data_IF_826073944929
#
_entry.id   IF_826073944929
#
_cell.length_a   1.000
_cell.length_b   1.000
_cell.length_c   1.000
_cell.angle_alpha   90.00
_cell.angle_beta   90.00
_cell.angle_gamma   90.00
#
_symmetry.space_group_name_H-M   'P 1'
#
loop_
_entity.id
_entity.type
_entity.pdbx_description
1 polymer ?
#
# COMPACT_ATOMS: atom_id res chain seq x y z
N UNK A 1 35.09 -17.12 -8.91
CA UNK A 1 34.32 -18.04 -7.60
C UNK A 1 33.68 -17.30 -7.04
N UNK A 2 32.43 -17.71 -7.56
CA UNK A 2 31.19 -16.90 -7.05
C UNK A 2 30.83 -17.65 -5.59
N UNK A 3 30.24 -16.30 -4.65
CA UNK A 3 29.43 -17.15 -3.29
C UNK A 3 28.58 -15.98 -3.00
N UNK A 4 27.23 -16.59 -2.75
CA UNK A 4 26.32 -16.04 -3.46
C UNK A 4 25.50 -15.36 -2.44
N UNK A 5 24.59 -13.97 -1.89
CA UNK A 5 24.02 -13.66 -1.11
C UNK A 5 23.09 -14.46 -0.70
N UNK A 6 22.69 -14.48 1.00
CA UNK A 6 21.22 -14.73 1.50
C UNK A 6 21.32 -13.67 2.13
N UNK A 7 19.91 -13.31 1.97
CA UNK A 7 19.17 -12.82 2.50
C UNK A 7 18.95 -13.02 4.06
N UNK A 8 18.78 -12.79 5.71
CA UNK A 8 19.12 -12.80 6.69
C UNK A 8 17.57 -13.65 7.11
N UNK A 9 16.66 -14.24 6.35
CA UNK A 9 15.68 -14.98 6.82
C UNK A 9 16.37 -16.51 7.02
N UNK A 10 17.37 -16.64 6.66
CA UNK A 10 18.35 -18.03 6.52
C UNK A 10 18.80 -18.61 7.58
N UNK A 11 19.14 -17.69 8.69
CA UNK A 11 19.76 -17.93 9.82
C UNK A 11 19.19 -18.43 11.10
N UNK A 12 18.14 -18.52 10.76
CA UNK A 12 17.14 -18.47 12.34
C UNK A 12 17.43 -20.58 12.76
N UNK A 13 17.68 -20.87 11.66
CA UNK A 13 17.83 -22.29 11.83
C UNK A 13 19.01 -23.02 12.26
N UNK A 14 20.06 -22.50 12.92
CA UNK A 14 21.25 -23.11 12.87
C UNK A 14 21.69 -22.00 14.55
N UNK A 15 21.07 -22.09 15.59
CA UNK A 15 22.19 -22.38 17.12
C UNK A 15 20.89 -22.58 18.07
N UNK A 16 21.04 -23.72 18.65
CA UNK A 16 20.21 -24.25 19.63
C UNK A 16 21.04 -25.66 20.57
N UNK A 17 21.95 -24.76 21.61
CA UNK A 17 22.78 -25.57 22.23
C UNK A 17 23.30 -24.56 23.56
N UNK A 18 22.44 -24.89 24.87
CA UNK A 18 22.73 -24.25 26.04
C UNK A 18 21.48 -23.28 26.45
N UNK A 19 20.86 -23.75 27.55
CA UNK A 19 19.68 -23.35 28.41
C UNK A 19 19.75 -22.19 29.08
N UNK A 20 18.62 -20.79 29.10
CA UNK A 20 18.23 -20.52 30.25
C UNK A 20 16.93 -20.21 29.93
N UNK A 21 15.51 -20.19 30.41
CA UNK A 21 14.24 -19.66 30.40
C UNK A 21 14.31 -18.60 29.74
N UNK A 22 13.46 -18.44 29.11
CA UNK A 22 12.26 -17.49 28.30
C UNK A 22 11.20 -17.94 27.83
N UNK A 23 9.95 -17.66 28.11
CA UNK A 23 8.75 -18.49 27.44
C UNK A 23 8.79 -17.11 26.25
N UNK A 24 8.94 -17.85 24.71
CA UNK A 24 8.46 -17.40 23.26
C UNK A 24 7.43 -17.72 23.61
N UNK A 25 6.19 -17.39 23.46
CA UNK A 25 5.09 -17.41 23.34
C UNK A 25 5.06 -17.89 21.81
N UNK A 26 5.17 -19.00 21.38
CA UNK A 26 4.43 -19.79 20.22
C UNK A 26 3.28 -19.61 19.87
N UNK A 27 3.07 -18.82 18.86
CA UNK A 27 1.36 -18.59 17.80
C UNK A 27 1.11 -20.38 18.00
N UNK A 28 0.16 -20.31 19.00
CA UNK A 28 -0.24 -21.64 18.42
C UNK A 28 -0.51 -22.22 16.77
N UNK A 29 -0.51 -22.99 16.24
CA UNK A 29 -1.01 -23.36 14.67
C UNK A 29 -2.46 -23.61 14.93
N UNK A 30 -3.23 -23.34 15.39
CA UNK A 30 -4.48 -23.95 15.84
C UNK A 30 -4.58 -21.86 15.73
N UNK A 31 -4.09 -20.94 16.37
CA UNK A 31 -4.11 -20.17 15.77
C UNK A 31 -4.10 -19.32 14.18
N UNK A 32 -2.80 -19.71 13.77
CA UNK A 32 -2.69 -19.24 12.81
C UNK A 32 -3.78 -20.27 11.63
N UNK A 33 -4.56 -20.84 11.32
CA UNK A 33 -5.54 -21.45 11.41
C UNK A 33 -6.92 -21.08 11.57
N UNK A 34 -7.11 -20.56 12.46
CA UNK A 34 -8.50 -19.77 12.63
C UNK A 34 -8.36 -18.57 12.08
N UNK A 35 -7.25 -17.92 11.99
CA UNK A 35 -6.61 -16.64 10.97
C UNK A 35 -7.08 -16.86 9.82
N UNK A 36 -6.61 -17.94 9.31
CA UNK A 36 -6.69 -18.55 7.96
C UNK A 36 -7.93 -18.72 7.14
N UNK A 37 -8.94 -19.45 7.91
CA UNK A 37 -10.33 -19.26 7.99
C UNK A 37 -11.21 -18.77 8.44
N UNK A 38 -10.28 -17.33 8.75
CA UNK A 38 -11.49 -16.27 9.96
C UNK A 38 -12.35 -15.59 7.78
N UNK A 39 -14.05 -15.42 8.40
CA UNK A 39 -14.56 -14.30 7.67
C UNK A 39 -13.46 -13.27 7.00
N UNK A 40 -13.39 -12.80 5.59
CA UNK A 40 -13.22 -11.47 5.45
C UNK A 40 -13.82 -10.29 6.13
N UNK A 41 -12.35 -9.69 6.64
CA UNK A 41 -13.08 -8.24 7.63
C UNK A 41 -13.80 -7.71 6.04
N UNK A 42 -14.87 -6.91 7.09
CA UNK A 42 -16.29 -5.96 6.01
C UNK A 42 -15.71 -4.81 6.34
N UNK A 43 -15.80 -4.12 7.78
CA UNK A 43 -15.43 -3.27 8.33
C UNK A 43 -14.45 -3.37 9.53
N UNK A 44 -13.77 -1.52 9.60
CA UNK A 44 -13.17 -1.30 10.61
C UNK A 44 -13.51 -0.16 11.58
N UNK A 45 -13.21 -0.87 12.88
CA UNK A 45 -14.07 -0.35 13.54
C UNK A 45 -12.61 0.21 14.53
N UNK A 46 -12.55 1.97 14.67
CA UNK A 46 -11.31 2.63 15.00
C UNK A 46 -11.86 3.11 16.57
N UNK A 47 -10.86 3.01 17.44
CA UNK A 47 -11.33 3.67 18.89
C UNK A 47 -10.69 4.90 18.76
N UNK A 48 -11.03 6.07 18.75
CA UNK A 48 -10.96 7.46 19.48
C UNK A 48 -9.46 8.14 19.66
N UNK A 49 -9.19 6.99 21.04
CA UNK A 49 -7.69 7.72 21.09
C UNK A 49 -6.71 7.24 19.97
N UNK A 50 -7.16 6.05 18.73
CA UNK A 50 -6.24 5.88 18.01
C UNK A 50 -6.09 6.76 16.95
N UNK A 51 -6.72 7.56 16.80
CA UNK A 51 -7.24 8.47 15.59
C UNK A 51 -6.82 9.80 16.39
N UNK A 52 -6.99 10.41 17.63
CA UNK A 52 -6.12 11.70 18.04
C UNK A 52 -4.95 11.30 18.38
N UNK A 53 -3.74 10.21 18.56
CA UNK A 53 -2.98 10.03 18.72
C UNK A 53 -2.16 10.35 16.86
N UNK A 54 -2.95 8.95 16.05
CA UNK A 54 -3.04 9.66 14.73
C UNK A 54 -2.62 11.36 14.17
N UNK A 55 -3.95 11.70 14.31
CA UNK A 55 -3.92 12.76 14.31
C UNK A 55 -2.54 14.23 14.80
N UNK A 56 -2.44 14.16 15.60
CA UNK A 56 -1.47 14.67 16.64
C UNK A 56 0.00 14.37 16.02
N UNK A 57 0.30 12.97 15.52
CA UNK A 57 1.53 12.66 14.70
C UNK A 57 1.82 13.35 13.62
N UNK A 58 0.52 13.40 12.80
CA UNK A 58 0.52 13.76 11.28
C UNK A 58 0.34 15.08 11.21
N UNK A 59 -0.15 15.66 12.00
CA UNK A 59 -0.21 17.42 12.18
C UNK A 59 1.07 18.23 12.77
N UNK A 60 2.07 17.64 13.90
CA UNK A 60 3.06 17.96 14.43
C UNK A 60 4.48 18.01 13.48
N UNK A 61 4.13 16.82 12.15
CA UNK A 61 5.34 17.00 11.37
C UNK A 61 5.57 16.82 10.28
N UNK A 62 3.79 18.10 9.67
CA UNK A 62 3.84 18.83 8.70
C UNK A 62 4.99 19.42 8.03
N UNK A 63 5.53 19.48 6.64
CA UNK A 63 5.25 18.26 5.76
C UNK A 63 5.70 17.50 5.06
N UNK A 64 6.21 16.75 6.56
CA UNK A 64 6.91 15.19 6.22
C UNK A 64 5.79 14.15 6.03
N UNK A 65 6.13 13.16 5.04
CA UNK A 65 4.78 12.38 5.40
C UNK A 65 5.56 11.21 6.33
N UNK A 66 4.54 10.99 7.46
CA UNK A 66 4.98 10.10 8.66
C UNK A 66 4.15 8.17 8.22
N UNK A 67 5.15 7.46 9.24
CA UNK A 67 4.05 6.60 9.13
C UNK A 67 4.07 5.60 10.68
N UNK A 68 3.15 4.69 10.90
CA UNK A 68 3.19 3.74 12.08
C UNK A 68 2.55 2.48 12.12
N UNK A 69 2.64 1.88 13.18
CA UNK A 69 1.79 0.81 13.16
C UNK A 69 0.39 0.75 13.98
N UNK A 70 -0.50 -0.21 13.30
CA UNK A 70 -1.64 -0.20 14.15
C UNK A 70 -1.92 -1.64 14.86
N UNK A 71 -2.29 -1.52 15.77
CA UNK A 71 -2.56 -2.60 16.76
C UNK A 71 -4.33 -2.78 17.13
N UNK A 72 -4.93 -4.05 17.29
CA UNK A 72 -6.08 -4.48 17.34
C UNK A 72 -6.17 -5.88 17.26
N UNK A 73 -7.52 -6.40 17.22
CA UNK A 73 -7.95 -7.69 16.80
C UNK A 73 -8.92 -7.58 16.11
N UNK A 74 -9.55 -8.97 15.74
CA UNK A 74 -10.55 -9.16 14.72
C UNK A 74 -11.91 -9.98 15.38
N UNK A 75 -12.58 -9.43 15.25
CA UNK A 75 -14.03 -9.88 15.98
C UNK A 75 -15.11 -10.53 15.02
N UNK A 76 -14.54 -11.32 14.28
CA UNK A 76 -15.88 -11.96 13.50
C UNK A 76 -16.38 -11.10 12.14
N UNK A 77 -15.10 -10.57 11.54
CA UNK A 77 -15.21 -9.40 10.37
C UNK A 77 -15.01 -8.12 10.62
N UNK A 78 -15.19 -7.73 12.31
CA UNK A 78 -15.08 -6.39 12.23
C UNK A 78 -13.28 -6.18 13.05
N UNK A 79 -12.77 -5.51 11.64
CA UNK A 79 -11.31 -5.01 12.58
C UNK A 79 -11.13 -4.45 13.80
N UNK A 80 -11.43 -4.16 15.05
CA UNK A 80 -11.23 -3.47 15.84
C UNK A 80 -10.04 -2.65 15.94
N UNK A 81 -9.82 -1.54 15.76
CA UNK A 81 -8.14 -0.84 15.89
C UNK A 81 -8.00 -0.32 17.09
N UNK A 82 -7.35 -0.86 18.39
CA UNK A 82 -7.73 -0.54 19.36
C UNK A 82 -6.83 0.44 19.95
N UNK A 83 -5.07 0.35 19.03
CA UNK A 83 -4.07 1.08 19.57
C UNK A 83 -3.21 1.49 18.25
N UNK A 84 -2.53 2.48 18.62
CA UNK A 84 -1.31 2.83 17.38
C UNK A 84 -0.08 3.37 18.01
N UNK A 85 1.17 3.19 17.47
CA UNK A 85 2.26 3.89 17.23
C UNK A 85 3.16 4.27 16.56
N UNK A 86 3.71 5.56 16.32
CA UNK A 86 4.22 6.11 15.34
C UNK A 86 5.64 5.33 15.14
N UNK A 87 6.15 5.24 13.87
CA UNK A 87 7.66 5.00 13.38
C UNK A 87 8.57 6.19 13.78
N UNK A 88 9.95 5.69 14.70
CA UNK A 88 10.83 6.94 14.10
C UNK A 88 11.49 7.51 12.77
N UNK A 89 11.44 8.71 13.33
CA UNK A 89 12.28 9.28 11.89
C UNK A 89 13.79 9.12 11.92
N UNK A 90 14.27 8.99 11.14
CA UNK A 90 15.67 9.31 11.13
C UNK A 90 16.36 9.59 10.18
N UNK A 91 17.50 9.74 10.18
CA UNK A 91 18.46 11.09 9.95
C UNK A 91 18.62 10.68 8.64
N UNK A 92 18.85 11.32 7.62
CA UNK A 92 19.85 10.69 6.23
C UNK A 92 21.04 10.38 6.03
N UNK A 93 21.73 10.05 7.20
CA UNK A 93 23.08 9.86 7.23
C UNK A 93 23.07 8.09 7.24
N UNK A 94 21.99 7.14 7.87
CA UNK A 94 21.90 6.15 8.24
C UNK A 94 21.76 5.19 6.91
N UNK A 95 22.54 4.01 6.58
CA UNK A 95 22.08 3.50 5.68
C UNK A 95 21.02 2.30 5.49
N UNK A 96 20.63 1.54 4.83
CA UNK A 96 19.09 1.17 5.08
C UNK A 96 19.37 -0.24 5.36
N UNK A 97 20.21 -0.60 5.63
CA UNK A 97 20.52 -1.77 6.70
C UNK A 97 20.55 -1.41 8.21
N UNK A 98 21.33 -0.37 9.02
CA UNK A 98 20.93 -0.21 10.10
C UNK A 98 19.86 0.98 10.17
N UNK A 99 18.86 1.51 9.28
CA UNK A 99 17.63 2.27 9.41
C UNK A 99 16.51 0.61 10.07
N UNK A 100 17.14 -0.27 8.95
CA UNK A 100 15.82 -1.47 9.31
C UNK A 100 16.02 -2.26 10.82
N UNK A 101 17.45 -2.74 10.85
CA UNK A 101 17.70 -3.21 11.92
C UNK A 101 17.32 -2.19 13.74
N UNK A 102 17.40 -1.14 13.62
CA UNK A 102 16.68 0.14 13.93
C UNK A 102 15.37 0.05 14.14
N UNK A 103 14.76 -0.11 13.19
CA UNK A 103 12.82 -0.18 13.22
C UNK A 103 12.22 -1.39 13.79
N UNK A 104 12.89 -2.73 13.40
CA UNK A 104 12.97 -4.33 13.95
C UNK A 104 12.97 -3.95 15.48
N UNK A 105 14.23 -3.13 16.31
CA UNK A 105 14.60 -3.17 17.66
C UNK A 105 13.02 -2.59 18.08
N UNK A 106 13.18 -1.24 17.27
CA UNK A 106 11.85 -0.52 18.18
C UNK A 106 10.80 -0.96 18.33
N UNK A 107 10.24 -1.33 17.02
CA UNK A 107 9.06 -2.36 17.52
C UNK A 107 8.55 -3.57 18.32
N UNK A 108 9.72 -4.04 18.18
CA UNK A 108 9.66 -5.12 19.31
C UNK A 108 9.65 -4.73 20.78
N UNK A 109 10.63 -3.67 21.26
CA UNK A 109 10.48 -2.95 22.44
C UNK A 109 9.18 -2.17 22.54
N UNK A 110 8.71 -1.56 21.67
CA UNK A 110 7.06 -0.87 22.05
C UNK A 110 6.41 -2.01 22.12
N UNK A 111 6.00 -2.85 21.49
CA UNK A 111 5.36 -3.98 21.20
C UNK A 111 5.47 -4.61 23.64
N UNK A 112 6.99 -5.08 23.59
CA UNK A 112 6.59 -5.40 24.85
C UNK A 112 6.31 -4.34 25.81
N UNK A 113 6.89 -3.02 25.67
CA UNK A 113 5.93 -2.16 26.49
C UNK A 113 4.61 -1.68 26.53
N UNK A 114 4.24 -1.89 25.47
CA UNK A 114 2.54 -2.21 25.31
C UNK A 114 1.91 -3.30 26.18
N UNK A 115 2.53 -4.75 26.22
CA UNK A 115 2.22 -5.96 26.43
C UNK A 115 2.37 -5.86 28.40
N UNK A 116 3.29 -5.04 28.46
CA UNK A 116 3.68 -4.70 30.31
C UNK A 116 2.41 -4.03 30.73
N UNK A 117 2.46 -2.96 29.99
CA UNK A 117 0.68 -2.22 30.26
C UNK A 117 -0.54 -3.11 30.18
N UNK A 118 -0.67 -4.51 30.07
CA UNK A 118 -2.03 -4.90 29.48
C UNK A 118 -2.97 -4.02 27.91
N UNK A 119 -2.07 -3.41 27.21
CA UNK A 119 -2.42 -3.68 25.86
C UNK A 119 -2.51 -4.48 24.85
N UNK A 120 -3.33 -4.48 23.81
CA UNK A 120 -2.96 -5.85 23.06
C UNK A 120 -1.83 -5.02 21.86
N UNK A 121 -1.21 -6.39 22.14
CA UNK A 121 -0.12 -6.14 20.80
C UNK A 121 0.03 -7.13 19.63
N UNK A 122 -1.17 -7.06 19.34
CA UNK A 122 -1.82 -7.61 18.30
C UNK A 122 -1.36 -6.57 16.66
N UNK A 123 -0.53 -6.69 15.85
CA UNK A 123 -0.50 -5.65 14.67
C UNK A 123 -1.52 -6.39 13.73
N UNK A 124 -2.44 -5.30 13.26
CA UNK A 124 -3.51 -5.11 12.47
C UNK A 124 -2.88 -4.48 11.34
N UNK A 125 -1.98 -3.51 10.84
CA UNK A 125 -1.99 -2.65 9.73
C UNK A 125 -0.89 -1.47 9.96
N UNK A 126 -0.91 -0.70 9.33
CA UNK A 126 -0.10 0.29 9.63
C UNK A 126 -1.04 1.38 9.02
N UNK A 127 -0.38 2.86 9.10
CA UNK A 127 -1.08 4.28 8.96
C UNK A 127 0.01 5.08 8.33
N UNK A 128 -0.28 6.06 7.02
CA UNK A 128 0.30 6.71 6.77
C UNK A 128 -0.75 8.14 6.39
N UNK A 129 0.54 9.45 6.74
CA UNK A 129 -0.27 10.49 6.46
C UNK A 129 0.07 10.94 4.67
N UNK A 130 -0.76 11.28 4.03
CA UNK A 130 -0.93 11.71 2.78
C UNK A 130 -0.90 13.17 2.79
N UNK A 131 -0.32 13.53 1.66
CA UNK A 131 -0.88 15.12 0.95
C UNK A 131 -1.62 14.55 -0.36
N UNK A 132 -2.72 15.08 -0.32
CA UNK A 132 -3.25 15.46 -2.09
C UNK A 132 -3.86 14.00 -2.45
N UNK A 133 -3.68 13.17 -1.66
CA UNK A 133 -3.86 11.75 -2.22
C UNK A 133 -2.79 10.67 -2.66
N UNK A 134 -1.63 11.82 -2.43
CA UNK A 134 -0.52 11.00 -3.21
C UNK A 134 0.34 9.90 -2.07
N UNK A 135 -0.78 8.88 -2.10
CA UNK A 135 -0.17 7.77 -1.62
C UNK A 135 -0.15 6.75 -2.61
N UNK A 136 -0.53 6.52 -3.94
CA UNK A 136 -0.35 5.10 -4.10
C UNK A 136 1.06 5.43 -4.74
N UNK A 137 2.43 4.77 -4.25
CA UNK A 137 3.43 4.93 -4.32
C UNK A 137 3.75 3.03 -4.56
N UNK A 138 4.48 2.62 -5.69
CA UNK A 138 5.17 1.28 -5.43
C UNK A 138 5.57 0.81 -4.37
N UNK A 139 6.41 1.34 -3.01
CA UNK A 139 6.79 1.39 -1.91
C UNK A 139 5.43 0.99 -1.58
N UNK A 140 4.56 1.99 -1.27
CA UNK A 140 3.55 1.71 -0.38
C UNK A 140 2.69 0.36 -0.74
N UNK A 141 2.73 -0.06 -2.28
CA UNK A 141 2.06 -1.44 -2.43
C UNK A 141 3.28 -3.10 -1.75
N UNK A 142 3.88 -2.25 -2.15
CA UNK A 142 5.17 -3.76 -1.77
C UNK A 142 4.99 -3.72 -0.02
N UNK A 143 5.06 -2.69 0.12
CA UNK A 143 4.89 -2.52 2.13
C UNK A 143 3.63 -3.48 2.32
N UNK A 144 2.32 -2.76 1.75
CA UNK A 144 1.00 -3.19 1.73
C UNK A 144 1.00 -4.71 1.38
N UNK A 145 1.99 -5.25 0.60
CA UNK A 145 1.86 -7.00 0.23
C UNK A 145 2.62 -7.34 1.41
N UNK A 146 3.63 -6.86 1.78
CA UNK A 146 4.28 -7.78 2.76
C UNK A 146 3.61 -7.48 4.12
N UNK A 147 2.76 -6.74 4.44
CA UNK A 147 2.25 -6.84 5.56
C UNK A 147 1.25 -7.79 5.34
N UNK A 148 0.14 -7.50 4.09
CA UNK A 148 -0.92 -8.75 4.06
C UNK A 148 -0.06 -10.35 4.03
N UNK A 149 0.97 -10.34 3.40
CA UNK A 149 1.76 -12.10 3.59
C UNK A 149 2.15 -12.05 4.78
N UNK A 150 2.69 -11.51 5.61
CA UNK A 150 3.32 -11.34 7.04
C UNK A 150 1.82 -11.36 7.80
N UNK A 151 1.05 -11.35 8.05
CA UNK A 151 0.02 -11.09 9.02
C UNK A 151 -1.22 -11.87 8.47
N UNK A 152 -1.02 -12.79 7.29
CA UNK A 152 -2.31 -13.41 6.69
C UNK A 152 -3.56 -12.65 5.90
N UNK A 153 -2.82 -12.39 4.49
CA UNK A 153 -3.76 -11.90 3.71
C UNK A 153 -4.61 -11.28 3.76
N UNK A 154 -5.71 -11.35 4.59
CA UNK A 154 -7.60 -10.80 4.82
C UNK A 154 -7.35 -10.26 5.76
N UNK A 155 -6.45 -9.85 6.92
CA UNK A 155 -6.53 -8.97 7.83
C UNK A 155 -5.41 -8.14 8.16
N UNK A 156 -4.71 -7.17 7.43
CA UNK A 156 -4.07 -6.11 7.31
C UNK A 156 -4.99 -5.24 6.70
N UNK A 157 -4.47 -3.48 7.55
CA UNK A 157 -5.13 -2.89 6.87
C UNK A 157 -4.06 -1.40 6.17
N UNK A 158 -4.44 -0.76 5.41
CA UNK A 158 -3.67 0.33 5.47
C UNK A 158 -4.64 1.95 5.59
N UNK A 159 -4.36 2.27 6.73
CA UNK A 159 -4.80 3.71 6.59
C UNK A 159 -4.21 5.11 6.32
N UNK A 160 -4.78 5.96 5.80
CA UNK A 160 -4.74 7.18 5.00
C UNK A 160 -5.00 8.23 5.76
N UNK A 161 -4.66 8.90 6.71
CA UNK A 161 -4.88 10.19 6.68
C UNK A 161 -4.17 11.41 5.99
N UNK A 162 -5.26 12.31 5.72
CA UNK A 162 -4.83 13.59 5.18
C UNK A 162 -5.12 14.89 6.29
N UNK A 163 -3.66 15.45 7.01
CA UNK A 163 -4.01 17.00 7.81
C UNK A 163 -4.39 17.59 7.59
N UNK A 164 -3.76 18.19 5.94
CA UNK A 164 -5.10 19.11 5.09
C UNK A 164 -5.95 19.13 4.35
N UNK A 165 -6.90 18.42 4.68
CA UNK A 165 -8.22 17.97 4.52
C UNK A 165 -8.74 18.59 5.73
N UNK A 166 -8.34 17.29 6.70
CA UNK A 166 -9.25 17.51 7.81
C UNK A 166 -9.40 19.20 8.58
N UNK A 167 -7.65 19.64 8.77
CA UNK A 167 -7.74 21.23 8.63
C UNK A 167 -9.36 22.10 8.12
N UNK A 168 -9.39 21.53 7.36
CA UNK A 168 -10.84 22.42 6.75
C UNK A 168 -12.16 22.10 6.79
N UNK A 169 -12.06 21.27 7.35
CA UNK A 169 -13.45 20.76 8.57
C UNK A 169 -14.12 19.38 8.41
N UNK A 170 -13.55 18.75 7.59
CA UNK A 170 -13.68 17.21 6.71
C UNK A 170 -12.71 16.53 7.12
N UNK A 171 -13.36 15.51 8.50
CA UNK A 171 -12.27 14.60 8.81
C UNK A 171 -12.12 13.38 7.63
N UNK A 172 -10.92 13.76 7.44
CA UNK A 172 -10.00 12.68 6.17
C UNK A 172 -9.45 11.49 6.67
N UNK A 173 -10.01 10.07 6.44
CA UNK A 173 -9.41 9.19 7.00
C UNK A 173 -10.11 7.96 5.75
N UNK A 174 -9.19 7.21 5.24
CA UNK A 174 -9.82 6.02 4.92
C UNK A 174 -8.89 4.67 5.26
N UNK A 175 -9.69 3.58 4.99
CA UNK A 175 -9.04 2.38 5.35
C UNK A 175 -8.89 1.54 3.75
N UNK A 176 -7.35 1.42 3.28
CA UNK A 176 -7.86 0.69 2.24
C UNK A 176 -7.16 -0.97 2.57
N UNK A 177 -7.07 -2.07 1.60
CA UNK A 177 -6.80 -3.08 1.59
C UNK A 177 -6.37 -3.48 0.01
N UNK A 178 -5.34 -4.18 -0.03
CA UNK A 178 -5.32 -4.84 -1.31
C UNK A 178 -6.51 -5.95 -1.56
N UNK A 179 -6.73 -6.02 -3.14
CA UNK A 179 -7.86 -6.57 -3.56
C UNK A 179 -7.14 -8.17 -3.85
N UNK A 180 -8.07 -8.57 -3.89
CA UNK A 180 -8.06 -10.33 -3.67
C UNK A 180 -7.13 -10.44 -5.07
N UNK A 181 -8.20 -9.48 -6.13
CA UNK A 181 -8.13 -9.84 -7.61
C UNK A 181 -6.48 -8.99 -8.30
N UNK A 182 -5.94 -8.26 -7.40
CA UNK A 182 -4.87 -7.91 -7.85
C UNK A 182 -3.36 -8.57 -7.41
N UNK A 183 -3.61 -9.17 -6.02
CA UNK A 183 -2.80 -9.93 -5.29
C UNK A 183 -2.67 -11.36 -5.73
N UNK A 184 -4.04 -11.80 -6.92
CA UNK A 184 -3.92 -12.77 -7.76
C UNK A 184 -2.87 -12.79 -9.16
N UNK A 185 -3.37 -11.01 -9.70
CA UNK A 185 -2.22 -10.66 -10.67
C UNK A 185 -1.51 -10.59 -10.22
N UNK A 186 -0.43 -10.59 -9.11
CA UNK A 186 0.73 -10.55 -8.65
C UNK A 186 1.31 -11.87 -8.57
N UNK A 187 0.59 -12.95 -8.40
CA UNK A 187 0.66 -14.73 -8.37
C UNK A 187 1.13 -14.72 -9.83
N UNK A 188 -0.01 -14.73 -10.50
CA UNK A 188 0.41 -15.08 -12.38
C UNK A 188 1.32 -14.30 -12.90
N UNK A 189 1.54 -13.02 -12.46
CA UNK A 189 3.06 -11.73 -12.78
C UNK A 189 4.28 -12.88 -12.72
N UNK A 190 4.43 -13.30 -11.13
CA UNK A 190 5.58 -14.31 -10.63
C UNK A 190 5.41 -15.37 -11.40
N UNK A 191 4.35 -16.53 -11.88
CA UNK A 191 3.96 -17.29 -12.77
C UNK A 191 4.74 -17.16 -13.97
N UNK A 192 4.49 -16.21 -15.06
CA UNK A 192 4.67 -15.82 -16.15
C UNK A 192 6.18 -15.40 -16.52
N UNK A 193 6.77 -14.64 -15.09
CA UNK A 193 8.23 -14.45 -15.26
C UNK A 193 9.17 -15.95 -15.11
N UNK A 194 8.78 -16.41 -14.51
CA UNK A 194 9.36 -18.18 -14.18
C UNK A 194 9.11 -18.91 -15.62
N UNK A 195 8.29 -19.00 -16.06
CA UNK A 195 7.89 -19.52 -17.30
C UNK A 195 8.84 -18.58 -18.38
N UNK A 196 8.35 -17.46 -18.25
CA UNK A 196 10.12 -16.78 -19.42
C UNK A 196 11.08 -16.96 -19.01
N UNK A 197 11.66 -17.33 -18.09
CA UNK A 197 12.90 -17.36 -17.49
C UNK A 197 13.47 -19.05 -18.01
N UNK A 198 12.32 -19.84 -17.87
CA UNK A 198 12.07 -21.27 -17.91
C UNK A 198 12.77 -21.23 -19.45
N UNK A 199 11.75 -20.90 -20.15
CA UNK A 199 11.83 -20.56 -22.07
C UNK A 199 12.99 -20.06 -21.90
N UNK A 200 13.88 -19.08 -21.84
CA UNK A 200 15.09 -18.67 -22.59
C UNK A 200 16.36 -19.62 -21.65
N UNK A 201 16.32 -20.38 -20.83
CA UNK A 201 17.03 -21.96 -20.31
C UNK A 201 17.12 -22.51 -21.44
N UNK A 202 15.75 -22.62 -21.85
CA UNK A 202 15.72 -24.02 -23.16
C UNK A 202 16.22 -23.59 -24.06
N UNK A 203 16.10 -22.43 -24.69
CA UNK A 203 16.55 -21.58 -25.67
C UNK A 203 18.00 -21.71 -25.69
N UNK A 204 18.59 -20.96 -24.90
CA UNK A 204 19.96 -20.79 -24.83
C UNK A 204 20.61 -22.07 -24.71
N UNK A 205 19.86 -23.29 -24.04
CA UNK A 205 21.06 -24.74 -23.94
C UNK A 205 20.70 -25.76 -25.53
N UNK A 206 19.65 -25.47 -26.33
CA UNK A 206 19.63 -25.45 -27.70
C UNK A 206 20.13 -24.75 -28.20
N UNK A 207 20.84 -23.55 -28.42
CA UNK A 207 21.71 -22.98 -28.71
C UNK A 207 23.24 -22.77 -28.97
N UNK A 208 23.66 -23.55 -27.41
CA UNK A 208 24.99 -23.60 -27.12
C UNK A 208 25.42 -25.07 -27.20
N UNK A 209 26.54 -24.99 -28.45
CA UNK A 209 27.58 -26.05 -28.24
C UNK A 209 28.53 -25.42 -27.35
N UNK A 210 28.53 -25.10 -26.37
CA UNK A 210 29.85 -24.06 -25.22
C UNK A 210 29.27 -24.98 -23.52
N UNK A 211 29.36 -25.62 -23.06
CA UNK A 211 29.35 -25.89 -21.28
C UNK A 211 29.44 -25.12 -20.68
N UNK A 212 28.31 -25.83 -19.70
CA UNK A 212 28.59 -25.43 -18.37
C UNK A 212 28.45 -24.46 -17.65
N UNK A 213 27.69 -23.58 -16.30
CA UNK A 213 26.46 -24.98 -15.54
C UNK A 213 25.37 -24.35 -15.35
N UNK A 214 24.58 -25.49 -15.39
CA UNK A 214 23.48 -25.51 -14.91
C UNK A 214 22.80 -25.39 -13.26
N UNK A 215 22.97 -24.00 -12.46
CA UNK A 215 22.44 -24.16 -11.29
C UNK A 215 20.99 -24.31 -11.16
N UNK A 216 20.19 -25.38 -10.70
CA UNK A 216 19.03 -25.76 -10.78
C UNK A 216 18.28 -24.98 -9.18
N UNK A 217 17.63 -23.67 -9.18
CA UNK A 217 16.56 -23.55 -8.19
C UNK A 217 15.00 -24.62 -8.71
N UNK A 218 15.03 -25.48 -8.38
CA UNK A 218 13.91 -26.33 -7.73
C UNK A 218 13.30 -25.89 -6.65
N UNK A 219 11.90 -25.58 -6.11
CA UNK A 219 11.06 -26.10 -4.76
C UNK A 219 11.43 -24.13 -4.26
N UNK A 220 10.54 -23.16 -3.83
CA UNK A 220 8.89 -23.90 -3.35
C UNK A 220 8.18 -22.92 -3.72
N UNK A 221 6.77 -23.24 -3.94
CA UNK A 221 6.13 -22.38 -4.60
C UNK A 221 5.73 -21.21 -3.29
N UNK A 222 6.59 -20.48 -2.57
CA UNK A 222 6.73 -19.06 -2.56
C UNK A 222 6.56 -18.06 -2.80
N UNK A 223 5.31 -17.18 -2.55
CA UNK A 223 5.46 -15.57 -3.08
C UNK A 223 6.12 -15.01 -3.06
N UNK A 224 6.77 -14.00 -4.15
CA UNK A 224 7.79 -13.36 -4.49
C UNK A 224 8.23 -12.72 -3.44
N UNK A 225 8.97 -12.39 -2.57
CA UNK A 225 9.55 -11.75 -1.18
C UNK A 225 9.16 -10.16 -1.52
N UNK A 226 9.69 -9.79 -2.47
CA UNK A 226 9.10 -8.37 -2.69
C UNK A 226 8.54 -7.84 -4.42
N UNK A 227 7.51 -7.05 -4.05
CA UNK A 227 6.52 -6.84 -5.31
C UNK A 227 7.88 -5.86 -6.52
N UNK A 228 8.54 -5.21 -6.30
CA UNK A 228 9.33 -4.10 -6.96
C UNK A 228 9.87 -4.55 -8.34
N UNK A 229 10.23 -6.16 -8.32
CA UNK A 229 10.62 -6.29 -9.79
C UNK A 229 9.39 -6.78 -10.71
N UNK A 230 8.33 -7.07 -10.18
CA UNK A 230 6.80 -7.89 -10.66
C UNK A 230 6.51 -6.94 -12.16
N UNK A 231 6.55 -7.09 -13.17
CA UNK A 231 6.26 -6.46 -14.66
C UNK A 231 4.46 -6.63 -14.38
N UNK A 232 4.34 -6.33 -14.28
CA UNK A 232 2.23 -6.54 -14.23
C UNK A 232 2.30 -6.38 -16.14
N UNK A 233 1.93 -7.21 -16.90
CA UNK A 233 1.77 -7.71 -18.14
C UNK A 233 0.75 -7.27 -18.43
N UNK A 234 -0.12 -6.66 -19.83
CA UNK A 234 -1.47 -6.65 -20.24
C UNK A 234 -2.19 -7.78 -20.20
N UNK A 235 -1.20 -8.59 -20.16
CA UNK A 235 -2.12 -9.86 -20.67
C UNK A 235 -2.80 -10.58 -19.69
N UNK A 236 -2.13 -10.01 -17.94
CA UNK A 236 -2.70 -10.95 -16.83
C UNK A 236 -4.02 -9.90 -16.45
N UNK A 237 -3.69 -8.19 -16.99
CA UNK A 237 -4.79 -7.44 -16.76
C UNK A 237 -5.91 -7.96 -17.09
N UNK A 238 -5.71 -8.36 -18.53
CA UNK A 238 -7.02 -8.48 -19.76
C UNK A 238 -7.90 -9.76 -19.50
N UNK A 239 -6.90 -10.92 -18.81
CA UNK A 239 -7.46 -11.85 -18.16
C UNK A 239 -8.48 -11.96 -16.68
N UNK A 240 -7.68 -10.77 -15.77
CA UNK A 240 -8.60 -10.34 -14.65
C UNK A 240 -9.37 -9.06 -14.62
N UNK A 241 -9.40 -8.93 -15.92
CA UNK A 241 -10.12 -7.78 -16.00
C UNK A 241 -10.48 -6.99 -14.87
N UNK A 242 -9.20 -6.02 -14.20
CA UNK A 242 -8.26 -5.76 -13.63
C UNK A 242 -8.63 -3.91 -13.82
N UNK A 243 -9.19 -3.20 -13.23
CA UNK A 243 -9.51 -1.58 -13.45
C UNK A 243 -8.66 -1.08 -12.35
N UNK A 244 -8.16 0.28 -12.26
CA UNK A 244 -7.71 1.23 -12.05
C UNK A 244 -8.46 0.78 -10.44
N UNK A 245 -9.87 0.99 -10.47
CA UNK A 245 -10.45 1.20 -8.83
C UNK A 245 -10.05 0.23 -8.19
N UNK A 246 -9.58 -1.49 -8.87
CA UNK A 246 -9.74 -3.11 -8.31
C UNK A 246 -8.44 -2.65 -7.72
N UNK A 247 -7.27 -1.72 -7.58
CA UNK A 247 -6.22 -2.12 -6.60
C UNK A 247 -6.13 -2.30 -5.12
N UNK A 248 -7.14 -1.60 -4.52
CA UNK A 248 -7.74 -1.03 -3.66
C UNK A 248 -8.91 -1.26 -3.10
N UNK A 249 -9.37 -2.69 -2.82
CA UNK A 249 -10.74 -2.32 -1.92
C UNK A 249 -10.72 -1.10 -0.59
N UNK A 250 -11.47 -0.26 -0.99
CA UNK A 250 -12.00 0.50 0.41
C UNK A 250 -12.68 -0.07 1.45
N UNK A 251 -12.32 0.10 2.47
CA UNK A 251 -13.55 -0.62 4.00
C UNK A 251 -13.84 0.70 4.73
N UNK A 252 -15.37 0.83 4.70
CA UNK A 252 -16.20 1.27 5.79
C UNK A 252 -15.50 1.49 7.37
N UNK A 253 -15.53 2.83 7.18
CA UNK A 253 -14.94 3.17 9.15
C UNK A 253 -15.86 3.38 9.75
N UNK A 254 -16.11 2.91 11.07
CA UNK A 254 -17.00 3.51 12.10
C UNK A 254 -15.99 3.65 13.43
N UNK A 255 -16.26 4.86 13.74
CA UNK A 255 -15.84 5.12 15.64
C UNK A 255 -16.42 4.96 16.34
N UNK A 256 -15.68 3.72 16.99
CA UNK A 256 -16.09 3.13 18.25
C UNK A 256 -15.67 4.01 19.19
N UNK A 257 -16.25 4.26 20.76
CA UNK A 257 -15.84 5.13 21.23
C UNK A 257 -16.58 4.36 22.70
N UNK A 258 -15.90 4.48 23.93
CA UNK A 258 -15.74 3.47 25.18
C UNK A 258 -16.96 4.62 25.65
N UNK A 259 -17.51 3.97 26.39
CA UNK A 259 -18.77 4.95 27.46
C UNK A 259 -18.13 5.99 28.62
N UNK A 260 -16.77 5.49 28.88
CA UNK A 260 -16.13 6.35 29.61
C UNK A 260 -15.36 7.89 28.70
N UNK A 261 -15.19 7.44 27.57
CA UNK A 261 -14.34 8.68 26.80
C UNK A 261 -15.20 9.09 26.41
N UNK A 262 -16.77 9.23 26.40
CA UNK A 262 -17.99 9.51 25.69
C UNK A 262 -18.49 10.40 26.58
N UNK A 263 -18.12 9.68 28.20
CA UNK A 263 -18.50 10.74 29.31
C UNK A 263 -17.46 11.99 29.16
N UNK A 264 -16.60 11.47 29.46
CA UNK A 264 -14.92 12.19 29.35
C UNK A 264 -15.40 13.69 28.19
N UNK A 265 -15.73 13.54 26.80
CA UNK A 265 -16.06 13.86 26.20
C UNK A 265 -17.26 14.97 26.31
N UNK A 266 -18.25 14.78 27.11
CA UNK A 266 -18.94 15.50 27.50
C UNK A 266 -19.05 16.40 28.33
N UNK A 267 -17.90 16.27 29.65
CA UNK A 267 -17.47 16.60 30.79
C UNK A 267 -16.82 17.87 30.35
N UNK A 268 -15.71 17.75 29.15
CA UNK A 268 -14.56 18.79 28.18
C UNK A 268 -15.75 19.70 27.15
N UNK A 269 -16.77 19.68 26.72
CA UNK A 269 -18.17 19.86 26.26
C UNK A 269 -18.47 21.33 27.36
N UNK A 270 -18.87 20.96 28.27
CA UNK A 270 -19.37 21.86 29.47
C UNK A 270 -18.08 22.61 29.97
N UNK A 271 -16.71 22.34 29.98
CA UNK A 271 -15.79 23.10 30.71
C UNK A 271 -15.40 24.24 29.32
N UNK A 272 -15.48 24.26 28.16
CA UNK A 272 -14.94 24.95 27.86
C UNK A 272 -15.87 25.77 26.52
N UNK A 273 -15.67 27.37 26.55
CA UNK A 273 -17.24 27.80 26.42
C UNK A 273 -17.53 27.95 24.63
N UNK A 274 -18.76 27.29 24.22
CA UNK A 274 -19.08 26.71 23.14
C UNK A 274 -18.01 27.61 21.70
N UNK A 275 -17.67 29.07 21.81
CA UNK A 275 -16.99 30.15 20.65
C UNK A 275 -15.64 29.12 20.43
N UNK A 276 -14.71 28.66 21.37
CA UNK A 276 -13.75 28.38 20.53
C UNK A 276 -14.40 26.31 20.11
N UNK A 277 -14.97 25.79 20.04
CA UNK A 277 -15.28 24.54 19.98
C UNK A 277 -16.04 24.84 18.28
N UNK A 278 -16.18 26.14 17.74
CA UNK A 278 -17.23 26.81 16.40
C UNK A 278 -16.10 26.70 15.61
N UNK A 279 -15.67 25.58 14.91
CA UNK A 279 -14.33 25.51 13.81
C UNK A 279 -15.34 25.73 12.32
N UNK A 280 -15.20 27.43 12.52
CA UNK A 280 -15.35 28.27 11.39
C UNK A 280 -14.49 27.89 10.30
N UNK A 281 -13.60 27.02 10.20
CA UNK A 281 -12.37 26.45 9.57
C UNK A 281 -12.95 25.76 8.25
N UNK A 282 -14.14 25.07 8.48
CA UNK A 282 -15.07 24.29 7.47
C UNK A 282 -15.91 25.54 6.36
N UNK A 283 -15.87 27.44 6.82
CA UNK A 283 -16.23 28.29 6.22
C UNK A 283 -14.87 28.81 5.65
N UNK A 284 -14.27 28.01 5.66
CA UNK A 284 -13.45 29.33 4.86
C UNK A 284 -13.03 29.04 3.21
N UNK A 285 -13.42 30.25 2.79
CA UNK A 285 -12.95 30.62 1.09
C UNK A 285 -11.83 30.64 0.60
N UNK A 286 -11.06 31.05 1.32
CA UNK A 286 -9.63 31.47 1.04
C UNK A 286 -8.70 30.23 0.53
N UNK A 287 -8.89 29.74 0.06
CA UNK A 287 -7.84 28.67 -0.57
C UNK A 287 -7.33 28.31 -1.62
N UNK A 288 -7.24 29.18 -2.38
CA UNK A 288 -6.75 28.99 -3.86
C UNK A 288 -5.01 28.20 -3.55
N UNK A 289 -4.31 28.16 -3.00
CA UNK A 289 -3.28 27.34 -2.38
C UNK A 289 -3.14 26.01 -2.21
N UNK A 290 -4.05 25.65 -2.08
CA UNK A 290 -4.71 24.27 -1.96
C UNK A 290 -5.10 23.64 -3.11
N UNK A 291 -6.08 24.38 -4.17
CA UNK A 291 -6.24 24.68 -5.55
C UNK A 291 -4.77 24.56 -6.17
N UNK A 292 -4.50 25.60 -6.21
CA UNK A 292 -2.96 25.67 -7.22
C UNK A 292 -1.70 24.15 -7.30
N UNK A 293 -1.75 23.97 -6.24
CA UNK A 293 -0.77 22.70 -5.43
C UNK A 293 -1.95 21.41 -6.12
N UNK A 294 -3.29 21.19 -5.97
CA UNK A 294 -3.77 20.12 -6.83
C UNK A 294 -4.00 19.81 -7.96
N UNK A 295 -4.15 21.32 -8.89
CA UNK A 295 -3.97 21.78 -10.34
C UNK A 295 -2.20 21.24 -10.39
N UNK A 296 -0.78 21.90 -9.93
CA UNK A 296 0.24 21.23 -10.02
C UNK A 296 0.12 19.55 -10.22
N UNK A 297 -0.15 19.48 -8.79
CA UNK A 297 -0.19 17.17 -9.35
C UNK A 297 -0.94 17.03 -10.16
N UNK A 298 -2.13 17.37 -10.77
CA UNK A 298 -2.88 17.07 -11.74
C UNK A 298 -2.05 17.10 -12.88
N UNK A 299 -1.24 18.15 -13.21
CA UNK A 299 -0.77 18.04 -14.19
C UNK A 299 0.54 16.94 -14.42
N UNK A 300 1.65 17.21 -13.54
CA UNK A 300 2.33 16.04 -13.37
C UNK A 300 1.84 14.49 -13.28
N UNK A 301 0.59 14.31 -12.96
CA UNK A 301 0.31 13.03 -13.14
C UNK A 301 -0.18 12.98 -14.74
N UNK A 302 -0.56 13.90 -15.13
CA UNK A 302 -1.38 14.21 -16.89
C UNK A 302 0.19 13.78 -17.57
N UNK A 303 0.96 13.82 -17.21
CA UNK A 303 2.46 14.05 -17.63
C UNK A 303 3.08 12.88 -18.24
N UNK A 304 2.77 12.35 -16.94
CA UNK A 304 3.31 10.91 -16.63
C UNK A 304 2.77 9.67 -16.83
N UNK A 305 1.31 10.22 -17.50
CA UNK A 305 0.35 9.22 -18.09
C UNK A 305 0.63 9.17 -19.23
N UNK A 306 1.32 10.43 -20.06
CA UNK A 306 1.52 10.97 -21.62
C UNK A 306 2.74 10.12 -21.67
N UNK A 307 3.63 10.06 -20.91
CA UNK A 307 5.17 9.56 -20.83
C UNK A 307 4.51 7.86 -21.21
N UNK A 308 3.95 7.59 -20.23
CA UNK A 308 3.57 5.85 -20.18
C UNK A 308 2.94 5.73 -21.35
N UNK A 309 1.66 6.15 -21.67
CA UNK A 309 1.29 6.37 -23.10
C UNK A 309 2.16 5.96 -24.39
N UNK A 310 3.06 7.11 -24.14
CA UNK A 310 4.44 7.01 -25.23
C UNK A 310 5.51 5.95 -25.47
N UNK A 311 5.32 5.59 -23.91
CA UNK A 311 6.28 4.37 -24.18
C UNK A 311 5.37 2.89 -24.43
N UNK A 312 4.19 3.25 -24.28
CA UNK A 312 3.16 1.89 -25.03
C UNK A 312 3.12 1.72 -26.27
N UNK A 313 2.63 3.19 -27.07
CA UNK A 313 3.08 2.66 -28.50
C UNK A 313 4.34 2.39 -28.99
N UNK A 314 5.36 2.91 -28.58
CA UNK A 314 6.69 2.52 -28.81
C UNK A 314 7.18 0.63 -28.38
N UNK A 315 6.09 0.46 -27.59
CA UNK A 315 6.16 -1.15 -27.46
C UNK A 315 5.50 -1.57 -28.58
N UNK A 316 4.06 -0.81 -28.88
CA UNK A 316 3.60 -1.90 -30.04
C UNK A 316 3.59 -1.79 -31.55
N UNK A 317 4.45 -0.69 -31.54
CA UNK A 317 5.44 -0.33 -32.63
C UNK A 317 6.36 -1.56 -32.71
N UNK A 318 7.05 -1.95 -31.65
CA UNK A 318 8.19 -2.71 -31.79
C UNK A 318 7.86 -4.52 -31.84
N UNK A 319 6.98 -4.46 -31.41
CA UNK A 319 5.58 -5.75 -31.31
C UNK A 319 5.17 -6.22 -33.07
N UNK A 320 4.60 -4.66 -33.47
CA UNK A 320 4.33 -5.06 -35.09
C UNK A 320 5.32 -5.60 -36.04
N UNK A 321 6.71 -4.94 -35.31
CA UNK A 321 8.10 -5.20 -36.26
C UNK A 321 7.98 -6.66 -36.19
N UNK A 322 8.26 -6.95 -34.84
CA UNK A 322 8.57 -8.57 -34.40
C UNK A 322 7.73 -9.64 -34.70
N UNK A 323 6.00 -9.17 -35.11
CA UNK A 323 5.07 -10.32 -35.74
C UNK A 323 5.81 -10.19 -37.20
N UNK A 324 5.85 -8.72 -37.72
CA UNK A 324 6.51 -9.12 -39.29
C UNK A 324 7.62 -9.68 -39.71
N UNK A 325 8.54 -9.70 -38.53
CA UNK A 325 9.76 -10.29 -39.22
C UNK A 325 9.69 -11.95 -38.63
N UNK A 326 9.21 -12.17 -38.14
CA UNK A 326 8.13 -13.71 -37.47
C UNK A 326 7.45 -14.43 -38.97
N UNK A 327 6.52 -13.17 -38.97
CA UNK A 327 5.81 -13.65 -40.51
C UNK A 327 6.71 -14.08 -41.81
N UNK A 328 7.65 -13.39 -41.71
CA UNK A 328 8.23 -13.81 -42.70
C UNK A 328 9.36 -14.85 -42.83
N UNK A 329 9.59 -15.07 -41.87
CA UNK A 329 10.50 -16.83 -41.30
C UNK A 329 9.82 -17.86 -41.20
N UNK A 330 9.38 -18.42 -42.72
CA UNK A 330 8.29 -19.60 -42.18
C UNK A 330 9.22 -21.01 -41.71
N UNK A 331 10.37 -20.50 -41.80
CA UNK A 331 11.40 -22.31 -41.89
C UNK A 331 11.64 -22.61 -39.82
N UNK A 332 10.92 -21.78 -39.17
CA UNK A 332 10.76 -21.83 -37.53
C UNK A 332 9.96 -22.70 -36.42
N UNK A 333 10.38 -23.43 -35.96
CA UNK A 333 9.38 -24.61 -34.91
C UNK A 333 8.81 -23.24 -34.42
N UNK A 334 7.70 -23.63 -33.99
CA UNK A 334 6.47 -22.55 -33.43
C UNK A 334 6.75 -22.09 -31.76
N UNK A 335 7.82 -23.16 -30.96
CA UNK A 335 7.55 -22.47 -30.03
C UNK A 335 8.99 -21.76 -30.07
N UNK A 336 10.04 -21.13 -31.20
CA UNK A 336 11.12 -20.25 -31.40
C UNK A 336 10.28 -18.98 -32.00
N UNK A 337 8.79 -19.17 -32.38
CA UNK A 337 8.38 -18.37 -33.04
C UNK A 337 7.44 -17.07 -31.58
N UNK A 338 7.26 -18.65 -30.61
CA UNK A 338 6.67 -18.04 -29.52
C UNK A 338 7.83 -17.06 -28.60
N UNK A 339 8.48 -17.29 -28.49
CA UNK A 339 9.89 -17.17 -27.69
C UNK A 339 10.04 -16.09 -28.07
N UNK A 340 10.49 -15.61 -29.83
CA UNK A 340 10.80 -14.56 -30.52
C UNK A 340 9.57 -13.32 -30.00
N UNK A 341 8.34 -13.83 -29.93
CA UNK A 341 7.63 -12.97 -29.73
C UNK A 341 6.98 -12.18 -28.11
N UNK A 342 7.66 -13.31 -27.69
CA UNK A 342 7.37 -13.40 -25.94
C UNK A 342 8.47 -12.18 -25.22
N UNK A 343 9.50 -12.35 -26.09
CA UNK A 343 10.77 -12.00 -25.29
C UNK A 343 10.99 -10.53 -25.59
N UNK A 344 9.85 -9.94 -26.32
CA UNK A 344 9.60 -8.35 -26.51
C UNK A 344 9.36 -8.09 -25.19
N UNK A 345 10.38 -6.86 -24.15
CA UNK A 345 9.94 -6.90 -23.03
C UNK A 345 8.49 -5.67 -22.89
N UNK A 346 7.38 -6.04 -22.06
CA UNK A 346 6.10 -5.47 -22.18
C UNK A 346 6.35 -4.11 -21.00
N UNK A 347 6.43 -2.74 -21.34
CA UNK A 347 6.47 -1.91 -20.29
C UNK A 347 5.03 -2.48 -18.99
N UNK A 348 5.68 -2.25 -18.01
CA UNK A 348 5.36 -2.68 -16.60
C UNK A 348 3.95 -1.50 -16.58
N UNK A 349 2.85 -2.14 -16.40
CA UNK A 349 1.28 -1.86 -16.87
C UNK A 349 0.47 -1.47 -14.89
N UNK A 350 1.39 -1.49 -13.95
CA UNK A 350 1.09 -1.49 -12.57
C UNK A 350 1.35 0.29 -12.74
N UNK A 351 2.50 0.84 -13.45
CA UNK A 351 2.79 2.41 -13.28
C UNK A 351 1.92 2.57 -13.89
N UNK A 352 1.48 2.43 -15.06
CA UNK A 352 0.53 3.34 -15.24
C UNK A 352 -0.91 3.02 -14.62
N UNK A 353 -1.58 2.24 -14.23
CA UNK A 353 -2.35 1.57 -13.42
C UNK A 353 -2.64 2.87 -12.07
N UNK A 354 -1.42 2.64 -11.45
CA UNK A 354 -1.41 3.83 -10.48
C UNK A 354 -1.54 4.97 -10.61
N UNK A 355 -1.25 5.39 -12.00
CA UNK A 355 -1.16 6.47 -12.07
C UNK A 355 -2.24 7.21 -12.74
N UNK A 356 -2.89 6.30 -13.60
CA UNK A 356 -4.25 6.62 -13.72
C UNK A 356 -5.65 6.62 -12.51
N UNK A 357 -5.05 5.56 -11.35
CA UNK A 357 -5.93 6.06 -10.16
C UNK A 357 -5.58 7.17 -9.78
N UNK A 358 -4.46 7.42 -9.43
CA UNK A 358 -4.19 8.63 -8.75
C UNK A 358 -4.32 10.06 -9.26
N UNK A 359 -4.59 10.20 -10.81
CA UNK A 359 -4.94 11.13 -11.23
C UNK A 359 -7.01 11.10 -11.47
N UNK A 360 -7.21 10.16 -11.00
CA UNK A 360 -8.61 9.48 -10.91
C UNK A 360 -9.19 10.41 -9.36
N UNK A 361 -8.64 9.70 -8.68
CA UNK A 361 -8.66 10.27 -7.49
C UNK A 361 -8.43 12.20 -7.00
N UNK A 362 -7.40 12.67 -8.01
CA UNK A 362 -6.90 13.69 -7.94
C UNK A 362 -7.83 14.68 -8.56
N UNK A 363 -8.63 14.29 -9.58
CA UNK A 363 -10.05 15.19 -10.13
C UNK A 363 -11.07 14.86 -9.04
N UNK A 364 -11.64 13.87 -8.48
CA UNK A 364 -12.95 13.70 -7.78
C UNK A 364 -12.04 14.63 -6.46
N UNK A 365 -11.32 14.60 -5.94
CA UNK A 365 -10.98 15.40 -4.86
C UNK A 365 -11.57 17.18 -5.42
N UNK A 366 -10.76 17.26 -6.77
CA UNK A 366 -10.84 18.74 -7.24
C UNK A 366 -11.66 19.10 -6.99
N UNK A 367 -13.11 18.02 -7.87
CA UNK A 367 -14.57 18.18 -8.00
C UNK A 367 -14.92 18.67 -6.37
N UNK A 368 -14.85 17.86 -5.53
CA UNK A 368 -15.44 17.82 -4.55
C UNK A 368 -14.82 19.35 -3.67
N UNK A 369 -13.79 19.45 -3.77
CA UNK A 369 -13.22 21.15 -3.29
C UNK A 369 -14.43 21.77 -4.03
N UNK A 370 -13.85 21.74 -5.57
CA UNK A 370 -14.98 23.24 -6.71
C UNK A 370 -16.33 22.88 -5.71
N UNK A 371 -16.89 21.83 -5.64
CA UNK A 371 -18.42 21.55 -5.04
C UNK A 371 -18.27 22.28 -4.02
N UNK A 372 -17.88 21.83 -2.74
CA UNK A 372 -18.16 22.79 -1.43
C UNK A 372 -17.34 24.17 -1.63
N UNK A 373 -16.59 24.46 -2.61
CA UNK A 373 -16.69 26.17 -2.35
C UNK A 373 -17.73 26.99 -2.85
N UNK A 374 -18.36 26.16 -4.07
CA UNK A 374 -19.85 26.78 -4.76
C UNK A 374 -20.70 26.75 -3.79
N UNK A 375 -21.03 25.69 -3.03
CA UNK A 375 -21.90 25.96 -1.85
C UNK A 375 -21.75 26.40 -1.11
N UNK A 376 -21.05 26.93 -0.44
CA UNK A 376 -19.98 28.00 0.82
C UNK A 376 -20.46 29.45 -0.31
N UNK A 377 -20.21 29.64 -1.83
CA UNK A 377 -20.44 30.75 -2.07
C UNK A 377 -21.82 30.86 -2.55
N UNK A 378 -22.57 29.68 -2.65
CA UNK A 378 -24.09 29.94 -2.63
C UNK A 378 -24.22 30.52 -0.60
N UNK A 379 -24.11 29.62 0.00
CA UNK A 379 -24.58 30.19 1.17
C UNK A 379 -23.81 31.57 1.63
N UNK A 380 -23.05 32.21 1.36
CA UNK A 380 -22.79 33.67 1.29
C UNK A 380 -23.33 34.36 0.79
N UNK A 381 -23.96 34.39 -0.68
CA UNK A 381 -24.42 34.89 -1.65
C UNK A 381 -26.14 34.95 -0.94
N UNK A 382 -26.61 33.68 -0.20
CA UNK A 382 -27.73 34.28 0.92
C UNK A 382 -27.98 35.02 1.99
N UNK A 383 -27.15 34.61 2.56
CA UNK A 383 -26.66 35.59 3.50
C UNK A 383 -26.30 36.85 3.21
N UNK A 384 -25.94 37.24 2.48
CA UNK A 384 -25.76 39.15 2.16
C UNK A 384 -26.97 39.14 1.32
N UNK A 385 -27.75 38.34 0.91
CA UNK A 385 -29.42 38.86 0.72
C UNK A 385 -30.03 39.07 1.48
N UNK A 386 -29.73 38.81 2.51
CA UNK A 386 -30.84 38.70 3.99
C UNK A 386 -30.64 39.69 5.16
N UNK A 387 -29.13 40.86 4.49
CA UNK A 387 -29.26 41.93 5.41
C UNK A 387 -29.41 43.00 4.03
#
# INVERSE_FOLDING_TARGET
>A
MSQTKQSAASTITQAQNVQVDSQTVEFDKDFISKMENAPHVSEVSIDAMVLLKMMNHCTEKVPIQVAGQLLGLDNGGVLEITNCFPFPSYSDNMTEEERSDQDEKYQIEMLQGLSDVNVDNNTVGWYQSTYMDSFMNSTTIANQYQYQRTLGNKRCIHLVFDPLRTRRGELFIKAYRLSDKFIDAVKMAYLQQNELSTMKKKYDTKNKNKKEDIEVLTEKANLPESIENIQLTQEILAKLNLSDKDIFDELPIQIHNYALVQAFLLDFENDEPSHLLAGYDSLDMANTQFLTRGLESLIEYADGLSHENHRYQTYQKKLAQQKQYVAKKKDKTQEEQEFMLKSVQQPNQLNYLMIANQLGNACDQMRAFSSQSLNLSKIADIAMKKE
#
